data_IF_917154888829
#
_entry.id   IF_917154888829
#
_cell.length_a   1.000
_cell.length_b   1.000
_cell.length_c   1.000
_cell.angle_alpha   90.00
_cell.angle_beta   90.00
_cell.angle_gamma   90.00
#
_symmetry.space_group_name_H-M   'P 1'
#
loop_
_entity.id
_entity.type
_entity.pdbx_description
1 polymer ?
#
# COMPACT_ATOMS: atom_id res chain seq x y z
N UNK A 1 -42.80 9.39 9.37
CA UNK A 1 -42.55 9.25 8.11
C UNK A 1 -40.73 9.35 8.30
N UNK A 2 -39.83 10.05 9.37
CA UNK A 2 -38.90 9.88 9.31
C UNK A 2 -38.51 8.45 10.16
N UNK A 3 -39.12 8.23 11.18
CA UNK A 3 -39.04 6.65 11.81
C UNK A 3 -38.58 5.83 10.86
N UNK A 4 -39.58 5.82 9.45
CA UNK A 4 -39.72 4.49 8.96
C UNK A 4 -38.90 4.84 7.49
N UNK A 5 -38.07 6.10 7.09
CA UNK A 5 -36.87 6.20 6.06
C UNK A 5 -36.01 5.29 6.92
N UNK A 6 -35.78 5.94 8.29
CA UNK A 6 -34.56 5.59 8.87
C UNK A 6 -34.71 4.35 9.24
N UNK A 7 -35.27 3.40 9.13
CA UNK A 7 -35.83 1.83 9.95
C UNK A 7 -35.67 1.34 8.26
N UNK A 8 -36.07 1.74 7.57
CA UNK A 8 -35.45 1.05 5.64
C UNK A 8 -34.46 1.12 5.42
N UNK A 9 -33.85 2.21 5.41
CA UNK A 9 -32.07 2.49 5.23
C UNK A 9 -31.66 1.64 6.10
N UNK A 10 -31.88 1.36 7.64
CA UNK A 10 -30.94 0.19 8.35
C UNK A 10 -31.44 -1.10 7.95
N UNK A 11 -32.73 -1.32 7.62
CA UNK A 11 -33.05 -2.68 6.92
C UNK A 11 -32.46 -2.60 5.65
N UNK A 12 -31.88 -1.81 4.84
CA UNK A 12 -31.28 -2.25 3.41
C UNK A 12 -29.84 -2.40 3.85
N UNK A 13 -28.92 -1.64 4.66
CA UNK A 13 -27.56 -1.73 4.85
C UNK A 13 -27.45 -2.98 5.83
N UNK A 14 -28.31 -3.83 6.52
CA UNK A 14 -28.35 -4.67 7.04
C UNK A 14 -28.21 -6.14 6.45
N UNK A 15 -29.16 -6.09 5.37
CA UNK A 15 -29.37 -6.90 4.37
C UNK A 15 -27.91 -6.93 3.12
N UNK A 16 -27.32 -5.48 3.19
CA UNK A 16 -26.37 -5.43 2.28
C UNK A 16 -25.05 -5.82 2.43
N UNK A 17 -24.80 -6.33 4.11
CA UNK A 17 -23.74 -6.85 4.70
C UNK A 17 -24.27 -8.60 4.36
N UNK A 18 -25.09 -9.44 4.02
CA UNK A 18 -25.71 -10.59 4.49
C UNK A 18 -24.82 -10.56 2.91
N UNK A 19 -25.68 -9.84 1.44
CA UNK A 19 -25.46 -9.98 0.50
C UNK A 19 -23.83 -10.10 -0.04
N UNK A 20 -22.90 -9.13 0.56
CA UNK A 20 -21.48 -9.44 0.59
C UNK A 20 -21.03 -10.63 1.46
N UNK A 21 -21.43 -10.91 2.57
CA UNK A 21 -21.23 -12.51 2.66
C UNK A 21 -21.06 -13.60 1.84
N UNK A 22 -22.41 -13.45 1.03
CA UNK A 22 -22.48 -14.49 -0.15
C UNK A 22 -21.50 -14.61 -1.41
N UNK A 23 -21.35 -13.06 -1.40
CA UNK A 23 -20.30 -13.16 -2.54
C UNK A 23 -18.90 -13.17 -2.02
N UNK A 24 -18.38 -12.60 -0.82
CA UNK A 24 -17.30 -13.23 -0.50
C UNK A 24 -17.29 -14.51 -0.05
N UNK A 25 -18.22 -15.55 0.10
CA UNK A 25 -18.18 -16.68 0.46
C UNK A 25 -17.82 -17.61 -0.87
N UNK A 26 -18.40 -17.35 -1.90
CA UNK A 26 -18.01 -17.31 -3.31
C UNK A 26 -16.80 -17.43 -3.85
N UNK A 27 -16.08 -16.08 -3.77
CA UNK A 27 -15.10 -15.78 -4.33
C UNK A 27 -13.97 -16.27 -3.48
N UNK A 28 -13.49 -16.35 -2.31
CA UNK A 28 -12.45 -16.49 -1.43
C UNK A 28 -12.47 -17.95 -0.48
N UNK A 29 -13.90 -18.24 -0.80
CA UNK A 29 -14.08 -19.82 -0.02
C UNK A 29 -14.82 -19.44 1.43
N UNK A 30 -15.15 -20.41 2.52
CA UNK A 30 -15.74 -20.44 3.78
C UNK A 30 -15.13 -20.00 4.72
N UNK A 31 -13.53 -20.34 4.14
CA UNK A 31 -12.37 -20.63 5.37
C UNK A 31 -11.75 -19.09 5.34
N UNK A 32 -11.69 -18.25 4.32
CA UNK A 32 -11.42 -17.31 4.40
C UNK A 32 -11.79 -16.65 5.39
N UNK A 33 -10.68 -15.76 6.27
CA UNK A 33 -10.47 -14.66 7.44
C UNK A 33 -12.05 -13.67 7.21
N UNK A 34 -11.85 -12.95 5.90
CA UNK A 34 -12.90 -12.08 5.65
C UNK A 34 -14.65 -12.59 5.83
N UNK A 35 -14.56 -13.92 5.37
CA UNK A 35 -15.65 -14.52 5.53
C UNK A 35 -16.08 -15.36 6.62
N UNK A 36 -15.30 -15.64 7.87
CA UNK A 36 -15.15 -15.66 9.01
C UNK A 36 -16.40 -14.53 9.86
N UNK A 37 -15.51 -13.43 9.89
CA UNK A 37 -15.91 -12.02 10.29
C UNK A 37 -17.07 -11.54 9.69
N UNK A 38 -17.41 -11.80 8.44
CA UNK A 38 -18.62 -10.84 7.96
C UNK A 38 -19.56 -12.24 8.63
N UNK A 39 -19.58 -13.91 8.61
CA UNK A 39 -20.58 -14.60 9.02
C UNK A 39 -20.59 -14.30 10.71
N UNK A 40 -19.87 -13.80 11.30
CA UNK A 40 -20.13 -13.46 12.53
C UNK A 40 -21.23 -12.33 12.80
N UNK A 41 -20.82 -11.23 11.96
CA UNK A 41 -22.02 -9.78 11.65
C UNK A 41 -23.04 -10.29 11.14
N UNK A 42 -23.28 -11.25 10.78
CA UNK A 42 -24.51 -12.00 9.90
C UNK A 42 -25.31 -12.43 11.00
N UNK A 43 -24.14 -13.02 11.67
CA UNK A 43 -24.89 -14.08 13.03
C UNK A 43 -25.55 -13.07 14.54
N UNK A 44 -25.05 -11.98 14.26
CA UNK A 44 -25.19 -10.60 15.33
C UNK A 44 -26.73 -10.10 15.18
N UNK A 45 -26.23 -9.84 13.74
CA UNK A 45 -27.50 -9.10 13.29
C UNK A 45 -28.85 -9.94 13.60
N UNK A 46 -28.61 -11.16 13.25
CA UNK A 46 -29.89 -12.26 13.44
C UNK A 46 -30.08 -12.30 14.91
N UNK A 47 -29.37 -11.94 15.64
CA UNK A 47 -29.58 -11.86 17.21
C UNK A 47 -30.04 -10.15 17.81
N UNK A 48 -30.60 -9.53 16.87
CA UNK A 48 -30.85 -8.33 16.83
C UNK A 48 -29.71 -7.08 17.27
N UNK A 49 -28.42 -7.60 17.55
CA UNK A 49 -27.00 -7.10 17.90
C UNK A 49 -27.02 -5.70 16.86
N UNK A 50 -26.82 -4.26 17.51
CA UNK A 50 -26.92 -3.04 16.10
C UNK A 50 -25.36 -3.64 15.73
N UNK A 51 -25.37 -3.40 14.53
CA UNK A 51 -24.43 -3.15 13.50
C UNK A 51 -22.99 -2.48 13.52
N UNK A 52 -23.54 -1.26 14.51
CA UNK A 52 -22.36 -0.36 15.05
C UNK A 52 -20.93 -1.22 16.34
N UNK A 53 -21.81 -1.86 16.78
CA UNK A 53 -21.45 -2.60 17.98
C UNK A 53 -20.44 -3.92 16.97
N UNK A 54 -21.33 -4.36 16.15
CA UNK A 54 -20.50 -5.63 15.34
C UNK A 54 -19.22 -5.44 14.91
N UNK A 55 -19.35 -3.64 13.80
CA UNK A 55 -18.08 -3.94 13.54
C UNK A 55 -16.72 -3.07 14.36
N UNK A 56 -17.54 -2.69 15.37
CA UNK A 56 -16.48 -2.24 16.33
C UNK A 56 -15.61 -3.13 16.70
N UNK A 57 -16.07 -4.60 17.41
CA UNK A 57 -15.97 -6.19 17.86
C UNK A 57 -14.97 -6.25 16.74
N UNK A 58 -15.09 -6.32 15.28
CA UNK A 58 -14.68 -6.54 14.44
C UNK A 58 -13.36 -5.88 14.25
N UNK A 59 -13.20 -4.52 14.65
CA UNK A 59 -12.46 -4.11 14.33
C UNK A 59 -11.30 -4.15 15.31
N UNK A 60 -11.57 -4.70 16.96
CA UNK A 60 -10.88 -5.05 17.95
C UNK A 60 -10.40 -6.03 17.78
N UNK A 61 -11.00 -7.10 17.06
CA UNK A 61 -10.88 -8.45 16.87
C UNK A 61 -9.48 -9.20 15.65
N UNK A 62 -9.68 -7.92 15.02
CA UNK A 62 -8.82 -8.03 13.67
C UNK A 62 -7.66 -7.29 13.62
N UNK A 63 -7.53 -6.36 14.86
CA UNK A 63 -6.43 -5.28 15.24
C UNK A 63 -6.54 -4.29 14.20
N UNK A 64 -7.54 -4.14 13.28
CA UNK A 64 -7.38 -3.09 12.41
C UNK A 64 -8.11 -1.74 12.46
N UNK A 65 -6.90 -0.70 12.70
CA UNK A 65 -7.88 0.42 13.46
C UNK A 65 -8.61 1.39 12.40
N UNK A 66 -8.74 1.16 11.13
CA UNK A 66 -9.35 1.89 10.11
C UNK A 66 -10.82 1.08 10.13
N UNK A 67 -11.14 -0.05 10.56
CA UNK A 67 -12.67 -1.08 10.51
C UNK A 67 -12.87 -0.07 12.28
N UNK A 68 -12.40 -0.22 13.14
CA UNK A 68 -12.89 0.37 14.70
C UNK A 68 -13.17 1.86 14.08
N UNK A 69 -12.28 2.67 14.06
CA UNK A 69 -12.71 4.17 13.46
C UNK A 69 -13.97 4.09 12.58
N UNK A 70 -14.16 3.50 11.50
CA UNK A 70 -14.89 3.01 10.73
C UNK A 70 -16.42 2.89 11.30
N UNK A 71 -16.54 1.95 12.22
CA UNK A 71 -17.37 2.10 13.58
C UNK A 71 -17.67 2.94 14.41
N UNK A 72 -17.03 3.10 14.57
CA UNK A 72 -16.98 4.98 15.84
C UNK A 72 -17.55 5.93 14.97
N UNK A 73 -17.34 6.23 14.04
CA UNK A 73 -17.86 7.44 12.59
C UNK A 73 -18.89 7.21 12.20
N UNK A 74 -19.49 5.62 12.09
CA UNK A 74 -20.85 5.25 11.38
C UNK A 74 -22.15 5.04 12.69
N UNK A 75 -21.62 4.86 14.15
CA UNK A 75 -22.69 4.88 15.12
C UNK A 75 -23.02 6.52 15.27
N UNK A 76 -22.06 7.61 15.19
CA UNK A 76 -22.53 8.64 15.48
C UNK A 76 -23.59 9.39 14.35
N UNK A 77 -23.20 8.82 12.86
CA UNK A 77 -23.94 9.02 12.08
C UNK A 77 -25.24 8.36 11.96
N UNK A 78 -25.08 7.56 12.34
CA UNK A 78 -26.64 6.75 12.51
C UNK A 78 -27.76 7.27 13.41
N UNK A 79 -26.87 7.81 14.60
CA UNK A 79 -27.54 8.81 15.64
C UNK A 79 -27.99 10.27 15.29
N UNK A 80 -27.14 10.53 14.34
CA UNK A 80 -27.05 12.13 14.12
C UNK A 80 -28.39 12.73 12.64
N UNK A 81 -29.14 11.23 11.79
CA UNK A 81 -29.67 11.48 11.08
C UNK A 81 -28.99 12.49 10.17
N UNK A 82 -27.95 12.80 9.93
CA UNK A 82 -27.25 13.84 8.34
C UNK A 82 -26.25 12.73 7.67
N UNK A 83 -26.09 13.42 6.95
CA UNK A 83 -25.99 12.97 5.62
C UNK A 83 -24.51 11.84 5.51
N UNK A 84 -24.96 10.78 5.98
CA UNK A 84 -23.62 9.30 5.81
C UNK A 84 -23.08 9.02 4.51
N UNK A 85 -24.04 9.41 3.61
CA UNK A 85 -23.64 9.06 2.14
C UNK A 85 -22.70 10.50 2.12
N UNK A 86 -22.72 11.52 2.61
CA UNK A 86 -22.03 12.79 2.05
C UNK A 86 -20.80 12.05 2.62
N UNK A 87 -20.71 12.03 3.99
CA UNK A 87 -19.27 11.56 5.11
C UNK A 87 -18.44 10.29 3.81
N UNK A 88 -19.32 9.07 3.44
CA UNK A 88 -18.77 7.99 3.12
C UNK A 88 -18.15 8.34 1.59
N UNK A 89 -18.77 9.61 0.88
CA UNK A 89 -18.22 10.50 -0.56
C UNK A 89 -17.08 11.19 0.21
N UNK A 90 -17.04 11.59 0.92
CA UNK A 90 -15.90 12.24 1.55
C UNK A 90 -14.53 11.42 1.61
N UNK A 91 -14.87 10.40 2.45
CA UNK A 91 -13.86 9.30 2.94
C UNK A 91 -13.41 8.46 1.78
N UNK A 92 -14.47 8.30 0.65
CA UNK A 92 -14.09 7.72 -0.54
C UNK A 92 -13.06 8.51 -1.68
N UNK A 93 -13.48 9.89 -1.84
CA UNK A 93 -12.91 10.79 -2.58
C UNK A 93 -11.65 10.62 -1.75
N UNK A 94 -11.17 10.73 -0.16
CA UNK A 94 -9.61 11.12 0.06
C UNK A 94 -9.03 9.64 0.03
N UNK A 95 -10.09 8.25 0.09
CA UNK A 95 -8.80 7.74 -0.36
C UNK A 95 -8.77 7.42 -2.09
N UNK A 96 -9.20 7.77 -2.73
CA UNK A 96 -9.27 7.28 -4.06
C UNK A 96 -7.64 8.66 -4.37
N UNK A 97 -7.83 9.32 -3.97
CA UNK A 97 -6.43 10.71 -3.84
C UNK A 97 -5.13 9.84 -3.29
N UNK A 98 -5.57 9.43 -2.51
CA UNK A 98 -4.10 8.60 -1.53
C UNK A 98 -3.64 7.65 -2.31
N UNK A 99 -4.78 6.03 -3.04
CA UNK A 99 -4.50 5.87 -3.79
C UNK A 99 -4.17 6.01 -5.19
N UNK A 100 -4.17 7.40 -5.71
CA UNK A 100 -3.92 7.84 -6.85
C UNK A 100 -1.93 8.22 -6.36
N UNK A 101 -2.03 9.19 -5.54
CA UNK A 101 -0.46 9.79 -4.59
C UNK A 101 0.26 8.26 -4.84
N UNK A 102 0.11 7.37 -4.00
CA UNK A 102 0.55 5.81 -4.37
C UNK A 102 1.36 5.58 -5.92
N UNK A 103 0.06 5.58 -6.40
CA UNK A 103 0.56 5.06 -7.80
C UNK A 103 1.52 6.08 -8.20
N UNK A 104 1.77 7.30 -8.09
CA UNK A 104 2.24 8.30 -8.68
C UNK A 104 3.48 8.28 -7.87
N UNK A 105 3.58 7.96 -6.96
CA UNK A 105 5.02 7.48 -6.26
C UNK A 105 5.64 6.36 -6.83
N UNK A 106 4.98 4.98 -7.05
CA UNK A 106 5.30 3.99 -7.79
C UNK A 106 5.84 4.15 -9.23
N UNK A 107 5.06 4.83 -9.64
CA UNK A 107 5.80 4.91 -10.92
C UNK A 107 6.94 6.18 -11.33
N UNK A 108 7.20 7.20 -10.03
CA UNK A 108 8.39 7.95 -9.86
C UNK A 108 9.68 6.90 -9.69
N UNK A 109 9.30 5.99 -8.40
CA UNK A 109 10.00 5.16 -8.03
C UNK A 109 10.85 4.24 -8.64
N UNK A 110 9.48 3.96 -9.88
CA UNK A 110 9.69 3.28 -10.92
C UNK A 110 10.51 3.65 -12.36
N UNK A 111 10.56 4.54 -12.30
CA UNK A 111 11.42 5.45 -13.65
C UNK A 111 12.60 5.36 -12.56
N UNK A 112 12.59 6.03 -11.17
CA UNK A 112 14.24 5.86 -10.53
C UNK A 112 14.99 5.19 -10.67
N UNK A 113 14.19 3.52 -10.69
CA UNK A 113 14.94 2.13 -10.60
C UNK A 113 15.66 2.18 -11.82
N UNK A 114 15.19 2.36 -12.69
CA UNK A 114 15.59 2.41 -14.50
C UNK A 114 16.79 3.14 -14.59
N UNK A 115 16.55 4.47 -14.39
CA UNK A 115 17.66 5.67 -13.98
C UNK A 115 18.69 5.09 -13.38
N UNK A 116 18.51 4.45 -12.18
CA UNK A 116 20.28 4.06 -11.72
C UNK A 116 20.63 3.10 -12.15
N UNK A 117 19.71 1.88 -12.65
CA UNK A 117 20.20 0.76 -13.21
C UNK A 117 20.85 0.96 -15.00
N UNK A 118 20.66 2.12 -15.56
CA UNK A 118 21.70 2.59 -16.32
C UNK A 118 22.89 3.55 -15.31
N UNK A 119 22.75 4.23 -14.75
CA UNK A 119 24.11 5.06 -14.25
C UNK A 119 24.68 3.55 -13.86
N UNK A 120 24.41 2.45 -12.65
CA UNK A 120 25.70 1.16 -12.87
C UNK A 120 26.07 0.73 -14.05
N UNK A 121 25.83 0.37 -15.36
CA UNK A 121 26.07 0.40 -16.41
C UNK A 121 27.19 0.79 -17.22
N UNK A 122 27.04 2.22 -16.57
CA UNK A 122 27.81 3.73 -17.30
C UNK A 122 28.72 3.24 -17.17
N UNK A 123 29.81 2.89 -16.19
CA UNK A 123 31.04 3.07 -15.94
C UNK A 123 31.80 1.81 -16.45
N UNK A 124 31.09 0.60 -16.27
CA UNK A 124 31.16 -0.65 -17.07
C UNK A 124 31.60 -0.59 -18.33
N UNK A 125 30.34 0.04 -19.16
CA UNK A 125 30.48 0.62 -20.81
C UNK A 125 31.78 1.48 -21.10
N UNK A 126 31.68 2.78 -20.50
CA UNK A 126 33.14 3.59 -20.60
C UNK A 126 34.55 2.66 -20.78
N UNK A 127 34.49 2.08 -19.26
CA UNK A 127 35.90 1.43 -19.03
C UNK A 127 36.03 -0.03 -20.56
N UNK A 128 34.77 -0.27 -20.94
CA UNK A 128 35.11 -1.38 -22.20
C UNK A 128 35.63 -0.35 -23.46
N UNK A 129 34.55 0.54 -23.48
CA UNK A 129 34.61 1.85 -24.68
C UNK A 129 36.16 2.11 -24.72
N UNK A 130 36.87 2.63 -23.52
CA UNK A 130 37.95 2.39 -23.72
C UNK A 130 39.09 1.97 -23.84
N UNK A 131 38.67 0.96 -23.13
CA UNK A 131 39.63 -0.47 -23.00
C UNK A 131 40.04 -0.77 -24.85
N UNK A 132 38.52 -0.82 -25.20
CA UNK A 132 38.89 -1.07 -26.80
C UNK A 132 39.35 -0.45 -27.76
N UNK A 133 39.31 1.26 -27.54
CA UNK A 133 39.49 2.17 -28.68
C UNK A 133 41.06 2.63 -28.50
N UNK A 134 41.66 1.97 -26.93
CA UNK A 134 42.95 2.74 -26.24
C UNK A 134 43.79 1.64 -25.63
N UNK A 135 43.87 0.69 -26.30
CA UNK A 135 44.58 -0.68 -25.63
C UNK A 135 45.70 -0.24 -24.68
N UNK A 136 45.63 -0.33 -23.73
CA UNK A 136 47.25 0.17 -22.54
C UNK A 136 46.68 0.95 -21.47
N UNK A 137 45.56 1.99 -22.01
CA UNK A 137 45.00 3.35 -21.37
C UNK A 137 44.99 3.02 -19.62
N UNK A 138 44.64 1.62 -19.15
CA UNK A 138 44.79 1.60 -18.01
C UNK A 138 46.05 1.10 -17.81
N UNK A 139 47.15 0.61 -18.10
CA UNK A 139 47.99 0.27 -17.43
C UNK A 139 49.24 0.98 -16.29
N UNK A 140 49.01 2.44 -16.79
CA UNK A 140 49.49 3.61 -16.20
C UNK A 140 49.15 3.51 -14.81
N UNK A 141 47.46 3.58 -14.58
CA UNK A 141 46.33 3.14 -13.50
C UNK A 141 46.98 2.06 -12.82
N UNK A 142 47.35 1.01 -13.24
CA UNK A 142 47.80 -0.28 -12.42
C UNK A 142 49.05 -0.53 -11.78
N UNK A 143 50.09 0.15 -12.40
CA UNK A 143 51.58 0.50 -12.52
C UNK A 143 51.85 0.76 -11.37
N UNK A 144 51.28 2.15 -10.83
CA UNK A 144 51.60 2.77 -10.06
C UNK A 144 51.13 2.53 -8.72
N UNK A 145 51.53 2.57 -6.97
CA UNK A 145 51.04 2.64 -6.25
C UNK A 145 49.89 4.17 -5.63
N UNK A 146 49.81 4.69 -6.27
CA UNK A 146 49.28 6.07 -6.35
C UNK A 146 47.82 5.55 -7.00
N UNK A 147 48.06 4.94 -7.96
CA UNK A 147 46.96 4.07 -8.97
C UNK A 147 46.21 3.10 -8.51
N UNK A 148 46.89 2.30 -7.63
CA UNK A 148 45.98 1.72 -6.84
C UNK A 148 45.37 1.95 -5.48
N UNK A 149 45.56 3.07 -4.96
CA UNK A 149 44.96 3.86 -3.79
C UNK A 149 43.90 4.47 -4.73
N UNK A 150 43.92 5.02 -5.74
CA UNK A 150 42.65 6.36 -6.44
C UNK A 150 41.73 4.86 -6.81
N UNK A 151 42.58 3.83 -7.22
CA UNK A 151 41.30 2.16 -7.89
C UNK A 151 40.43 2.00 -6.63
N UNK A 152 41.02 2.08 -5.07
CA UNK A 152 40.54 1.28 -3.97
C UNK A 152 39.27 2.36 -3.60
N UNK A 153 39.61 3.61 -3.51
CA UNK A 153 38.89 4.52 -2.92
C UNK A 153 37.21 4.81 -4.25
N UNK A 154 37.88 4.61 -5.68
CA UNK A 154 36.64 4.70 -6.23
C UNK A 154 36.11 3.66 -6.34
N UNK A 155 36.34 2.59 -5.99
CA UNK A 155 36.05 1.15 -5.88
C UNK A 155 34.70 1.30 -4.26
N UNK A 156 35.32 1.93 -3.52
CA UNK A 156 34.78 1.98 -2.33
C UNK A 156 33.59 3.59 -2.15
N UNK A 157 33.55 4.05 -2.83
CA UNK A 157 32.82 5.58 -3.08
C UNK A 157 31.87 4.40 -4.36
N UNK A 158 31.96 3.86 -5.17
CA UNK A 158 30.85 2.79 -5.80
C UNK A 158 29.97 2.03 -5.19
N UNK A 159 30.28 0.99 -4.34
CA UNK A 159 29.90 0.72 -3.49
C UNK A 159 28.75 1.01 -2.31
N UNK A 160 29.51 2.35 -2.06
CA UNK A 160 28.86 3.12 -0.74
C UNK A 160 27.70 3.94 -1.67
N UNK A 161 27.26 4.19 -3.02
CA UNK A 161 26.60 4.81 -3.94
C UNK A 161 25.56 3.79 -4.31
N UNK A 162 26.10 2.38 -4.43
CA UNK A 162 25.10 1.23 -4.96
C UNK A 162 24.23 1.13 -3.47
N UNK A 163 24.86 0.93 -2.53
CA UNK A 163 23.98 0.89 -1.12
C UNK A 163 22.90 1.68 -0.66
N UNK A 164 23.35 3.15 -1.13
CA UNK A 164 22.58 4.08 -0.90
C UNK A 164 21.26 4.41 -1.83
N UNK A 165 21.49 4.12 -3.02
CA UNK A 165 20.36 3.59 -3.89
C UNK A 165 19.52 2.48 -3.87
N UNK A 166 19.92 1.13 -3.36
CA UNK A 166 19.06 0.30 -3.09
C UNK A 166 18.50 0.74 -1.77
N UNK A 167 19.17 1.14 -0.60
CA UNK A 167 18.29 1.68 0.45
C UNK A 167 17.32 2.74 0.11
N UNK A 168 17.32 3.21 -0.93
CA UNK A 168 16.10 4.24 -1.27
C UNK A 168 14.89 3.59 -2.05
N UNK A 169 15.09 2.69 -2.74
CA UNK A 169 14.53 1.93 -3.70
C UNK A 169 13.81 0.70 -2.63
N UNK A 170 14.70 0.18 -1.81
CA UNK A 170 13.94 -0.50 -0.90
C UNK A 170 12.32 0.04 0.58
N UNK A 171 12.56 1.27 0.20
CA UNK A 171 11.51 1.98 1.51
C UNK A 171 10.13 1.72 0.93
N UNK A 172 9.56 0.84 -0.11
CA UNK A 172 8.54 0.97 -0.33
C UNK A 172 7.80 -0.84 -0.51
N UNK A 173 9.13 -1.65 -0.23
CA UNK A 173 8.81 -3.05 -0.67
C UNK A 173 8.09 -3.72 0.95
#
# INVERSE_FOLDING_TARGET
MSVSTSQKAGYALENAFVVAYKDMKKLYGEQAPICKELRRICKGLRNNIVLEDLLYEMGERTENTYIREFANVFSVAKRSGGNITQMLEETVAQITIQTDVEKEIDVMISAGKMEARIMEVVPFAIMAYVGIMNPGFFNSLYDTFAGDVIMTVCLVVYLVAYAVIEKIIDVKV
#
